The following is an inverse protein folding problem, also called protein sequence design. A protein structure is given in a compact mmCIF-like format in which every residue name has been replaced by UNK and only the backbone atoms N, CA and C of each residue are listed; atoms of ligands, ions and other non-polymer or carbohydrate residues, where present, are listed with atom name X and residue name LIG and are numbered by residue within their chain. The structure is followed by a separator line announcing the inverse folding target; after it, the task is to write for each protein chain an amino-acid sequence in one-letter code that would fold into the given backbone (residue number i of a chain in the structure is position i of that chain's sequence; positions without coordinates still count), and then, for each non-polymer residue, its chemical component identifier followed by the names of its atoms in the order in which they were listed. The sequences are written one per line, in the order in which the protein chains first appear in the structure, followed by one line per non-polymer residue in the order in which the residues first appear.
data_IF_979558984191
#
_entry.id   IF_979558984191
#
_cell.length_a   1.000
_cell.length_b   1.000
_cell.length_c   1.000
_cell.angle_alpha   90.00
_cell.angle_beta   90.00
_cell.angle_gamma   90.00
#
_symmetry.space_group_name_H-M   'P 1'
#
loop_
_entity.id
_entity.type
_entity.pdbx_description
1 polymer ?
#
# COMPACT_ATOMS: atom_id res chain seq x y z
N UNK A 1 9.00 -32.97 34.03
CA UNK A 1 8.16 -33.20 33.05
C UNK A 1 7.08 -32.57 32.42
N UNK A 2 6.12 -32.78 33.45
CA UNK A 2 4.69 -31.75 33.42
C UNK A 2 4.85 -30.35 32.68
N UNK A 3 5.74 -29.48 33.19
CA UNK A 3 6.01 -28.63 32.64
C UNK A 3 6.09 -28.38 31.19
N UNK A 4 6.89 -29.46 30.95
CA UNK A 4 7.61 -29.04 29.61
C UNK A 4 6.59 -29.81 28.34
N UNK A 5 5.89 -30.67 28.47
CA UNK A 5 4.61 -31.13 27.95
C UNK A 5 3.85 -30.00 27.82
N UNK A 6 3.42 -29.24 29.38
CA UNK A 6 2.35 -27.91 29.09
C UNK A 6 2.73 -27.00 28.21
N UNK A 7 4.13 -26.61 28.32
CA UNK A 7 4.29 -25.72 28.10
C UNK A 7 4.35 -26.16 26.18
N UNK A 8 4.96 -27.04 25.84
CA UNK A 8 4.44 -27.52 24.38
C UNK A 8 3.45 -27.46 23.74
N UNK A 9 2.75 -27.63 24.63
CA UNK A 9 0.46 -27.89 24.50
C UNK A 9 0.18 -26.71 24.34
N UNK A 10 0.17 -25.81 25.26
CA UNK A 10 -0.44 -24.44 25.23
C UNK A 10 0.61 -23.63 23.99
N UNK A 11 1.44 -23.81 23.63
CA UNK A 11 2.65 -22.92 22.44
C UNK A 11 2.02 -23.69 21.50
N UNK A 12 1.95 -24.65 21.23
CA UNK A 12 1.10 -25.47 19.75
C UNK A 12 -0.18 -24.89 19.53
N UNK A 13 -1.31 -25.02 20.70
CA UNK A 13 -2.13 -24.29 20.12
C UNK A 13 -2.62 -23.15 20.16
N UNK A 14 -1.41 -22.44 20.29
CA UNK A 14 -1.07 -20.74 20.49
C UNK A 14 -0.51 -20.30 18.54
N UNK A 15 -0.02 -21.50 18.26
CA UNK A 15 0.93 -21.69 17.06
C UNK A 15 -0.52 -22.08 16.41
N UNK A 16 -1.56 -22.87 16.33
CA UNK A 16 -2.67 -23.32 15.39
C UNK A 16 -3.47 -22.16 14.80
N UNK A 17 -3.45 -21.47 16.13
CA UNK A 17 -4.80 -20.29 15.80
C UNK A 17 -4.03 -19.21 14.99
N UNK A 18 -2.76 -19.04 15.07
CA UNK A 18 -2.23 -18.45 13.92
C UNK A 18 -1.84 -18.14 12.94
N UNK A 19 -1.79 -19.90 12.82
CA UNK A 19 -1.84 -20.35 10.88
C UNK A 19 -3.28 -20.54 10.61
N UNK A 20 -4.68 -20.67 11.46
CA UNK A 20 -5.66 -20.71 11.52
C UNK A 20 -6.31 -18.96 11.03
N UNK A 21 -5.61 -18.16 11.72
CA UNK A 21 -5.81 -16.83 11.27
C UNK A 21 -5.27 -16.23 9.99
N UNK A 22 -3.76 -16.12 9.71
CA UNK A 22 -3.14 -16.60 8.58
C UNK A 22 -4.02 -16.90 7.66
N UNK A 23 -4.87 -18.27 7.57
CA UNK A 23 -5.34 -18.57 6.67
C UNK A 23 -6.44 -18.06 6.00
N UNK A 24 -7.19 -17.90 6.86
CA UNK A 24 -8.60 -17.10 7.06
C UNK A 24 -8.15 -15.27 6.09
N UNK A 25 -7.50 -14.52 7.15
CA UNK A 25 -6.84 -13.86 6.35
C UNK A 25 -6.33 -13.17 4.90
N UNK A 26 -5.98 -14.68 4.41
CA UNK A 26 -5.38 -14.73 3.25
C UNK A 26 -6.90 -15.34 2.21
N UNK A 27 -8.02 -15.58 3.23
CA UNK A 27 -9.29 -16.08 2.37
C UNK A 27 -8.52 -17.58 1.81
N UNK A 28 -7.64 -18.49 2.64
CA UNK A 28 -7.49 -19.63 1.54
C UNK A 28 -7.70 -20.60 2.05
N UNK A 29 -7.69 -21.92 1.27
CA UNK A 29 -8.87 -22.99 1.46
C UNK A 29 -7.37 -23.83 2.23
N UNK A 30 -8.12 -24.93 3.18
CA UNK A 30 -7.49 -25.72 3.69
C UNK A 30 -6.72 -26.79 3.13
N UNK A 31 -7.15 -27.23 1.85
CA UNK A 31 -6.03 -28.04 1.44
C UNK A 31 -5.39 -27.17 0.32
N UNK A 32 -5.23 -25.59 0.08
CA UNK A 32 -4.22 -25.25 -0.96
C UNK A 32 -3.43 -24.85 0.15
N UNK A 33 -3.32 -24.74 1.84
CA UNK A 33 -2.56 -25.09 2.74
C UNK A 33 -1.81 -26.10 3.16
N UNK A 34 -2.53 -27.27 2.64
CA UNK A 34 -2.13 -28.47 3.47
C UNK A 34 -0.71 -28.60 2.03
N UNK A 35 -1.31 -28.49 1.08
CA UNK A 35 -0.44 -28.50 -0.26
C UNK A 35 0.69 -27.81 0.45
N UNK A 36 0.78 -26.45 0.12
CA UNK A 36 2.04 -25.61 0.53
C UNK A 36 2.70 -25.75 1.38
N UNK A 37 2.36 -26.47 2.26
CA UNK A 37 3.33 -27.37 3.21
C UNK A 37 4.04 -28.96 2.84
N UNK A 38 3.20 -29.73 1.82
CA UNK A 38 3.69 -30.81 1.27
C UNK A 38 2.90 -31.68 2.72
N UNK A 39 1.83 -31.22 2.96
CA UNK A 39 1.02 -32.21 3.77
C UNK A 39 -0.13 -32.81 3.18
N UNK A 40 -0.88 -33.64 4.20
CA UNK A 40 -2.29 -34.10 3.87
C UNK A 40 -3.28 -32.97 4.44
N UNK A 41 -4.54 -33.34 4.50
CA UNK A 41 -5.41 -32.11 4.68
C UNK A 41 -5.87 -32.75 6.47
N UNK A 42 -5.70 -33.73 6.85
CA UNK A 42 -6.22 -33.86 8.08
C UNK A 42 -4.46 -33.97 8.96
N UNK A 43 -3.06 -33.63 8.64
CA UNK A 43 -2.16 -33.54 9.15
C UNK A 43 -2.40 -31.84 9.28
N UNK A 44 -2.51 -31.35 8.28
CA UNK A 44 -2.47 -30.11 8.67
C UNK A 44 -4.02 -29.99 9.27
N UNK A 45 -5.22 -30.05 8.92
CA UNK A 45 -6.02 -29.91 10.19
C UNK A 45 -5.41 -29.73 11.84
N UNK A 46 -5.10 -31.30 12.25
CA UNK A 46 -4.13 -31.37 13.35
C UNK A 46 -3.32 -30.20 13.79
N UNK A 47 -2.44 -29.86 13.06
CA UNK A 47 -1.47 -28.65 13.27
C UNK A 47 -2.36 -27.52 13.64
N UNK A 48 -3.29 -26.64 13.25
CA UNK A 48 -4.21 -25.74 12.67
C UNK A 48 -4.92 -26.01 14.44
N UNK A 49 -5.73 -27.24 14.35
CA UNK A 49 -6.17 -27.48 15.66
C UNK A 49 -5.35 -27.18 17.27
N UNK A 50 -4.06 -27.35 16.88
CA UNK A 50 -2.57 -27.43 18.05
C UNK A 50 -2.83 -28.29 18.03
N UNK A 51 -3.39 -29.89 17.76
CA UNK A 51 -3.12 -31.47 18.38
C UNK A 51 -1.44 -31.84 17.93
N UNK A 52 -0.46 -31.29 16.98
CA UNK A 52 0.45 -31.48 16.62
C UNK A 52 1.22 -29.99 15.98
N UNK A 53 2.52 -29.96 16.10
CA UNK A 53 3.30 -29.27 15.42
C UNK A 53 3.93 -28.96 14.29
N UNK A 54 3.57 -27.50 13.35
CA UNK A 54 4.52 -28.38 12.20
C UNK A 54 6.19 -27.99 12.50
N UNK A 55 6.69 -28.41 11.71
CA UNK A 55 8.33 -28.02 11.63
C UNK A 55 8.30 -26.70 10.78
N UNK A 56 9.45 -26.06 11.17
CA UNK A 56 10.04 -24.96 10.23
C UNK A 56 9.92 -24.75 9.18
N UNK A 57 10.66 -25.59 8.33
CA UNK A 57 10.18 -25.76 6.63
C UNK A 57 8.90 -25.82 6.16
N UNK A 58 7.99 -26.49 6.83
CA UNK A 58 6.47 -26.38 6.43
C UNK A 58 5.95 -25.40 6.93
N UNK A 59 6.52 -24.27 7.73
CA UNK A 59 6.04 -22.96 8.19
C UNK A 59 6.86 -21.79 7.56
N UNK A 60 7.61 -22.27 7.01
CA UNK A 60 8.71 -21.26 5.67
C UNK A 60 7.73 -21.40 4.42
N UNK A 61 6.77 -22.88 3.93
CA UNK A 61 6.51 -23.07 3.22
C UNK A 61 5.27 -22.31 3.29
N UNK A 62 4.50 -22.56 4.51
CA UNK A 62 3.14 -21.75 4.00
C UNK A 62 3.56 -20.27 4.35
N UNK A 63 4.30 -19.60 5.27
CA UNK A 63 4.75 -18.61 5.06
C UNK A 63 4.62 -17.57 3.51
N UNK A 64 5.86 -18.19 2.92
CA UNK A 64 5.87 -18.02 1.57
C UNK A 64 4.74 -17.90 0.54
N UNK A 65 3.70 -19.07 1.07
CA UNK A 65 2.46 -19.32 -0.07
C UNK A 65 1.30 -18.32 0.65
N UNK A 66 1.45 -17.64 1.66
CA UNK A 66 0.59 -16.90 1.93
C UNK A 66 0.84 -15.53 1.94
N UNK A 67 2.29 -15.10 1.56
CA UNK A 67 2.61 -13.93 1.73
C UNK A 67 2.94 -13.37 2.71
N UNK A 68 3.54 -13.67 3.96
CA UNK A 68 3.27 -12.98 5.45
C UNK A 68 5.25 -13.50 6.27
N UNK A 69 5.45 -12.51 6.77
CA UNK A 69 6.78 -13.15 7.55
C UNK A 69 6.28 -13.84 8.06
N UNK A 70 7.62 -14.50 8.19
CA UNK A 70 8.12 -15.87 9.18
C UNK A 70 8.07 -15.34 10.35
N UNK A 71 8.65 -14.42 10.84
CA UNK A 71 8.17 -13.84 12.04
C UNK A 71 7.03 -13.74 13.14
N UNK A 72 6.14 -13.69 12.33
CA UNK A 72 4.49 -14.11 12.83
C UNK A 72 4.51 -14.63 13.42
N UNK A 73 4.89 -16.14 13.44
CA UNK A 73 4.18 -17.11 13.89
C UNK A 73 5.05 -17.72 15.14
N UNK A 74 5.64 -16.49 15.75
CA UNK A 74 6.57 -16.04 16.81
C UNK A 74 5.77 -15.29 17.63
N UNK A 75 4.94 -14.26 17.00
CA UNK A 75 4.24 -13.11 18.02
C UNK A 75 3.56 -13.88 18.67
N UNK A 76 2.84 -13.26 18.96
CA UNK A 76 1.34 -12.94 20.07
C UNK A 76 0.33 -12.04 19.29
N UNK A 77 0.21 -11.92 17.99
CA UNK A 77 -0.39 -10.73 17.37
C UNK A 77 -1.46 -11.86 16.54
N UNK A 78 -2.48 -11.74 16.52
CA UNK A 78 -3.46 -12.20 14.83
C UNK A 78 -2.94 -11.17 13.45
N UNK A 79 -2.94 -11.70 12.32
CA UNK A 79 -2.77 -10.60 11.14
C UNK A 79 -4.23 -10.33 11.36
N UNK A 80 -5.74 -11.13 11.62
CA UNK A 80 -6.85 -10.23 11.66
C UNK A 80 -6.32 -8.75 12.54
N UNK A 81 -6.01 -8.40 13.23
CA UNK A 81 -5.54 -7.05 14.09
C UNK A 81 -4.70 -6.27 13.46
N UNK A 82 -4.07 -6.51 12.20
CA UNK A 82 -3.33 -6.26 11.30
C UNK A 82 -3.82 -5.12 10.25
N UNK A 83 -4.59 -4.28 10.60
CA UNK A 83 -5.31 -3.47 9.42
C UNK A 83 -5.42 -4.05 8.00
N UNK A 84 -6.94 -4.57 8.17
CA UNK A 84 -7.61 -4.25 7.04
C UNK A 84 -7.99 -3.22 6.76
N UNK A 85 -8.03 -2.62 5.69
CA UNK A 85 -8.43 -1.33 4.98
C UNK A 85 -10.14 -1.85 5.74
N UNK A 86 -10.32 -0.47 6.58
CA UNK A 86 -11.84 -0.39 7.36
C UNK A 86 -12.57 -0.19 5.73
N UNK A 87 -13.99 -1.19 5.56
CA UNK A 87 -14.62 -1.23 4.79
C UNK A 87 -15.33 0.04 4.81
N UNK A 88 -15.25 1.06 3.24
CA UNK A 88 -15.79 2.89 3.04
C UNK A 88 -17.43 2.64 3.55
N UNK A 89 -17.66 2.89 4.82
CA UNK A 89 -18.60 3.33 5.28
C UNK A 89 -20.08 3.25 3.97
N UNK A 90 -19.80 4.19 2.96
CA UNK A 90 -20.22 4.88 2.27
C UNK A 90 -19.96 4.94 0.85
N UNK A 91 -19.56 3.96 -0.08
CA UNK A 91 -18.85 3.97 -1.36
C UNK A 91 -19.60 4.58 -1.90
N UNK A 92 -21.05 4.92 -1.89
CA UNK A 92 -21.82 5.41 -3.52
C UNK A 92 -21.78 7.16 -3.30
N UNK A 93 -21.66 7.65 -1.89
CA UNK A 93 -21.72 9.20 -1.20
C UNK A 93 -20.07 9.93 -1.79
N UNK A 94 -19.20 8.76 -1.46
CA UNK A 94 -17.62 9.13 -1.74
C UNK A 94 -17.52 8.87 -3.17
N UNK A 95 -17.85 7.84 -3.96
CA UNK A 95 -18.10 8.01 -5.90
C UNK A 95 -18.87 9.37 -6.20
N UNK A 96 -19.94 10.00 -5.81
CA UNK A 96 -20.61 10.68 -5.99
C UNK A 96 -19.74 12.31 -6.11
N UNK A 97 -19.17 12.59 -4.37
CA UNK A 97 -18.51 13.44 -4.32
C UNK A 97 -16.85 13.62 -5.12
N UNK A 98 -15.85 12.36 -5.29
CA UNK A 98 -14.90 12.45 -6.25
C UNK A 98 -15.68 13.06 -7.75
N UNK A 99 -16.49 12.26 -8.00
CA UNK A 99 -16.81 13.04 -9.43
C UNK A 99 -17.38 14.34 -9.55
N UNK A 100 -17.98 14.63 -8.78
CA UNK A 100 -18.36 16.61 -8.78
C UNK A 100 -16.68 16.92 -8.39
N UNK A 101 -15.61 16.65 -7.48
CA UNK A 101 -14.35 17.36 -7.41
C UNK A 101 -13.24 17.44 -9.34
N UNK A 102 -13.59 15.71 -9.48
CA UNK A 102 -12.96 15.77 -10.63
C UNK A 102 -13.68 16.62 -12.03
N UNK A 103 -14.87 16.62 -11.63
CA UNK A 103 -15.62 17.68 -12.93
C UNK A 103 -15.60 18.58 -12.59
N UNK A 104 -15.22 19.46 -11.65
CA UNK A 104 -15.00 20.66 -11.20
C UNK A 104 -13.14 21.12 -11.55
N UNK A 105 -12.28 19.98 -11.49
CA UNK A 105 -11.05 20.23 -11.92
C UNK A 105 -10.84 20.17 -13.53
N UNK A 106 -11.78 19.85 -13.92
CA UNK A 106 -11.83 20.01 -15.62
C UNK A 106 -12.45 21.52 -15.95
N UNK A 107 -13.59 21.77 -15.64
CA UNK A 107 -13.82 23.00 -15.59
C UNK A 107 -12.89 24.29 -15.42
N UNK A 108 -12.07 24.15 -14.27
CA UNK A 108 -11.08 24.98 -14.04
C UNK A 108 -10.21 25.16 -14.93
N UNK A 109 -9.34 24.00 -15.55
CA UNK A 109 -8.61 24.00 -16.13
C UNK A 109 -9.37 24.06 -17.66
N UNK A 110 -9.87 23.95 -17.99
CA UNK A 110 -10.24 24.29 -19.05
C UNK A 110 -10.57 25.80 -19.57
N UNK A 111 -11.18 26.65 -18.18
CA UNK A 111 -11.50 27.84 -17.98
C UNK A 111 -9.97 28.80 -17.97
N UNK A 112 -8.96 28.32 -17.04
CA UNK A 112 -7.37 28.57 -17.63
C UNK A 112 -6.91 28.62 -18.38
N UNK A 113 -7.08 27.35 -19.36
CA UNK A 113 -6.89 27.51 -21.11
C UNK A 113 -7.63 28.77 -21.53
N UNK A 114 -8.89 28.73 -21.38
CA UNK A 114 -9.84 29.81 -22.14
C UNK A 114 -10.42 28.70 -23.53
N UNK A 115 -10.85 27.84 -22.98
CA UNK A 115 -11.46 26.90 -23.62
C UNK A 115 -12.61 26.76 -24.06
N UNK A 116 -13.38 27.25 -25.10
CA UNK A 116 -15.20 26.76 -24.57
C UNK A 116 -15.53 25.40 -24.73
N UNK A 117 -16.60 25.20 -24.31
CA UNK A 117 -17.18 24.04 -24.21
C UNK A 117 -16.79 22.94 -25.86
N UNK A 118 -17.31 23.94 -26.53
CA UNK A 118 -17.67 23.80 -28.24
C UNK A 118 -16.15 23.57 -29.06
N UNK A 119 -14.75 24.28 -28.50
CA UNK A 119 -13.53 23.68 -28.72
C UNK A 119 -12.98 22.27 -27.73
N UNK A 120 -13.36 22.01 -27.31
CA UNK A 120 -13.41 21.09 -25.96
C UNK A 120 -13.82 19.77 -26.49
N UNK A 121 -15.29 20.03 -27.20
CA UNK A 121 -15.74 19.46 -27.65
C UNK A 121 -15.12 18.72 -29.08
N UNK A 122 -14.68 19.76 -29.93
CA UNK A 122 -14.18 19.48 -31.36
C UNK A 122 -12.79 18.61 -31.01
N UNK A 123 -11.57 18.87 -30.14
CA UNK A 123 -10.54 18.57 -29.54
C UNK A 123 -10.88 17.11 -28.97
N UNK A 124 -11.96 16.75 -28.63
CA UNK A 124 -11.87 15.11 -27.92
C UNK A 124 -13.10 14.62 -28.63
N UNK A 125 -13.34 15.28 -29.52
CA UNK A 125 -15.15 14.14 -30.17
C UNK A 125 -15.82 14.34 -29.48
N UNK A 126 -16.05 14.42 -27.59
CA UNK A 126 -16.91 14.31 -26.84
C UNK A 126 -18.03 15.47 -27.09
N UNK A 127 -19.55 14.94 -26.83
CA UNK A 127 -20.71 16.20 -27.04
C UNK A 127 -20.75 16.84 -25.95
N UNK A 128 -20.72 18.27 -26.57
CA UNK A 128 -20.70 19.88 -25.20
C UNK A 128 -21.57 19.46 -24.50
N UNK A 129 -22.81 18.73 -24.69
CA UNK A 129 -23.46 18.34 -23.51
C UNK A 129 -23.03 17.48 -22.33
N UNK A 130 -22.17 16.29 -23.10
CA UNK A 130 -21.12 15.05 -22.63
C UNK A 130 -20.49 16.15 -21.11
N UNK A 131 -19.57 16.95 -22.12
CA UNK A 131 -18.35 17.48 -21.08
C UNK A 131 -19.07 18.64 -20.24
N UNK A 132 -20.10 19.41 -20.84
CA UNK A 132 -21.22 19.78 -19.40
C UNK A 132 -21.60 18.73 -18.24
N UNK A 133 -22.36 18.09 -18.59
CA UNK A 133 -22.91 16.74 -17.61
C UNK A 133 -21.81 16.43 -16.54
N UNK A 134 -20.36 16.20 -17.01
CA UNK A 134 -19.36 16.05 -16.47
C UNK A 134 -18.31 16.55 -15.68
N UNK A 135 -18.59 18.18 -16.42
CA UNK A 135 -18.02 18.85 -15.59
C UNK A 135 -19.01 19.90 -13.93
N UNK A 136 -20.40 19.38 -14.51
CA UNK A 136 -21.21 19.54 -13.32
C UNK A 136 -21.11 18.56 -12.31
N UNK A 137 -20.37 17.19 -12.73
CA UNK A 137 -20.47 15.98 -11.52
C UNK A 137 -21.78 15.41 -11.65
N UNK A 138 -22.72 15.71 -12.67
CA UNK A 138 -24.66 14.96 -13.27
C UNK A 138 -24.02 13.78 -13.48
N UNK A 139 -23.15 13.43 -14.53
CA UNK A 139 -22.92 11.86 -15.31
C UNK A 139 -21.47 11.45 -14.75
N UNK A 140 -21.22 10.21 -14.68
CA UNK A 140 -19.98 9.81 -14.52
C UNK A 140 -19.13 9.49 -15.48
N UNK A 141 -17.79 10.06 -15.37
CA UNK A 141 -16.69 10.46 -16.50
C UNK A 141 -15.95 9.00 -16.59
N UNK A 142 -16.61 7.90 -17.67
CA UNK A 142 -15.84 6.92 -18.58
C UNK A 142 -13.98 7.08 -17.90
N UNK A 143 -13.57 6.64 -17.81
CA UNK A 143 -11.94 6.64 -17.66
C UNK A 143 -10.91 6.94 -19.23
N UNK A 144 -11.58 6.40 -20.42
CA UNK A 144 -10.46 6.89 -21.39
C UNK A 144 -11.36 8.46 -21.79
N UNK A 145 -12.60 8.33 -22.01
CA UNK A 145 -13.12 9.98 -21.58
C UNK A 145 -12.36 10.96 -20.78
N UNK A 146 -11.82 10.80 -19.18
CA UNK A 146 -11.24 11.19 -18.49
C UNK A 146 -9.68 11.77 -19.05
N UNK A 147 -8.90 10.61 -19.62
CA UNK A 147 -7.73 10.72 -20.07
C UNK A 147 -7.04 11.86 -21.13
N UNK A 148 -8.50 11.46 -22.55
CA UNK A 148 -8.32 12.27 -23.18
C UNK A 148 -8.90 14.01 -23.07
N UNK A 149 -9.62 14.06 -21.68
CA UNK A 149 -10.07 15.18 -21.42
C UNK A 149 -8.80 15.86 -20.64
N UNK A 150 -8.41 14.83 -19.81
CA UNK A 150 -7.18 15.45 -19.30
C UNK A 150 -5.88 15.75 -19.51
N UNK A 151 -5.37 15.08 -20.93
CA UNK A 151 -4.42 15.19 -22.14
C UNK A 151 -4.54 16.51 -22.60
N UNK A 152 -6.16 16.76 -23.14
CA UNK A 152 -6.10 17.86 -23.91
C UNK A 152 -6.50 19.38 -22.91
N UNK A 153 -6.49 19.04 -21.68
CA UNK A 153 -6.83 20.13 -20.73
C UNK A 153 -5.28 20.34 -20.02
N UNK A 154 -4.12 19.61 -20.47
CA UNK A 154 -3.04 19.51 -19.88
C UNK A 154 -2.96 19.07 -18.06
N UNK A 155 -3.85 18.50 -17.93
CA UNK A 155 -3.79 18.20 -16.61
C UNK A 155 -2.99 16.86 -16.32
N UNK A 156 -2.13 16.53 -15.43
CA UNK A 156 -1.82 15.38 -14.87
C UNK A 156 -2.71 14.07 -14.45
N UNK A 157 -2.91 13.23 -14.89
CA UNK A 157 -3.51 11.93 -14.49
C UNK A 157 -3.62 12.12 -12.63
N UNK A 158 -2.40 12.40 -12.16
CA UNK A 158 -2.22 12.23 -10.45
C UNK A 158 -2.66 13.51 -9.80
N UNK A 159 -3.32 14.46 -11.21
CA UNK A 159 -3.46 15.85 -10.04
C UNK A 159 -5.63 15.05 -9.64
N UNK A 160 -5.36 14.12 -10.46
CA UNK A 160 -7.02 13.71 -10.72
C UNK A 160 -7.29 12.87 -9.48
N UNK A 161 -6.45 12.28 -8.82
CA UNK A 161 -6.76 11.09 -7.75
C UNK A 161 -6.99 11.48 -6.52
N UNK A 162 -7.82 10.83 -5.49
CA UNK A 162 -7.80 10.95 -4.78
C UNK A 162 -6.36 11.79 -3.69
N UNK A 163 -6.50 12.96 -2.99
CA UNK A 163 -5.11 12.95 -2.24
C UNK A 163 -5.74 13.37 -0.38
N UNK A 164 -6.82 13.06 -0.37
CA UNK A 164 -7.54 13.06 1.32
C UNK A 164 -8.06 12.39 1.61
N UNK A 165 -8.95 11.58 1.06
CA UNK A 165 -9.50 10.16 1.54
C UNK A 165 -8.86 9.20 1.69
N UNK A 166 -9.04 7.94 2.54
CA UNK A 166 -8.82 6.70 2.69
C UNK A 166 -8.42 6.29 1.68
N UNK A 167 -9.09 6.24 0.39
CA UNK A 167 -8.01 4.99 -0.53
C UNK A 167 -6.73 6.40 -1.30
N UNK A 168 -6.89 7.30 -0.91
CA UNK A 168 -5.72 8.37 -1.52
C UNK A 168 -4.27 7.78 -0.63
N UNK A 169 -4.63 7.74 0.59
CA UNK A 169 -3.87 7.66 1.95
C UNK A 169 -3.51 6.19 1.31
N UNK A 170 -4.37 4.84 1.28
CA UNK A 170 -4.01 3.63 0.73
C UNK A 170 -2.89 3.99 -0.57
N UNK A 171 -3.12 4.41 -1.70
CA UNK A 171 -2.86 4.41 -2.68
C UNK A 171 -1.30 5.15 -2.55
N UNK A 172 -1.47 5.87 -1.96
CA UNK A 172 0.34 6.76 -1.30
C UNK A 172 0.97 5.78 -0.87
N UNK A 173 0.39 4.69 0.28
CA UNK A 173 1.29 4.30 0.80
C UNK A 173 1.44 2.46 0.14
N UNK A 174 1.08 2.64 -0.78
CA UNK A 174 1.53 1.41 -1.45
C UNK A 174 2.66 2.02 -2.87
N UNK A 175 2.19 2.98 -3.48
CA UNK A 175 3.66 3.37 -3.85
C UNK A 175 4.55 3.92 -3.38
N UNK A 176 4.78 4.19 -2.03
CA UNK A 176 5.56 4.75 -1.25
C UNK A 176 6.42 3.27 -1.38
N UNK A 177 5.93 2.10 -0.67
CA UNK A 177 6.40 0.80 -0.35
C UNK A 177 6.71 0.37 -1.82
N UNK A 178 6.30 0.69 -2.87
CA UNK A 178 6.70 0.23 -4.07
C UNK A 178 8.17 0.59 -4.04
N UNK A 179 8.39 2.18 -4.07
CA UNK A 179 8.78 2.81 -4.30
C UNK A 179 10.96 2.29 -3.11
N UNK A 180 10.55 1.98 -2.32
CA UNK A 180 11.41 1.53 -0.94
C UNK A 180 11.51 0.35 -1.96
N UNK A 181 11.22 -0.41 -2.36
CA UNK A 181 11.44 -2.36 -2.91
C UNK A 181 12.43 -1.76 -4.17
N UNK A 182 11.98 -0.49 -4.93
CA UNK A 182 12.54 0.01 -6.50
C UNK A 182 14.24 -0.08 -5.67
N UNK A 183 14.33 0.40 -4.91
CA UNK A 183 15.83 0.93 -4.26
C UNK A 183 16.87 -0.23 -4.19
N UNK A 184 18.11 0.11 -4.51
CA UNK A 184 19.16 -0.91 -4.43
C UNK A 184 19.29 -1.79 -3.11
N UNK A 185 19.44 -3.26 -2.94
CA UNK A 185 19.77 -3.60 -1.73
C UNK A 185 20.69 -3.17 -0.96
N UNK A 186 21.33 -2.95 -1.21
CA UNK A 186 22.38 -2.08 -0.37
C UNK A 186 21.66 -0.80 0.81
N UNK A 187 21.44 -0.03 -0.05
CA UNK A 187 20.25 1.22 0.13
C UNK A 187 18.94 0.89 1.48
N UNK A 188 18.31 -0.63 0.65
CA UNK A 188 17.54 -1.20 1.44
C UNK A 188 17.93 -1.97 2.77
N UNK A 189 18.80 -2.15 2.56
CA UNK A 189 19.80 -2.69 3.90
C UNK A 189 19.84 -1.71 5.25
N UNK A 190 20.09 -0.92 4.51
CA UNK A 190 20.95 0.47 5.37
C UNK A 190 19.91 1.10 6.15
N UNK A 191 18.57 1.56 5.48
CA UNK A 191 17.43 2.43 5.94
C UNK A 191 16.33 1.34 6.95
N UNK A 192 16.17 0.36 6.74
CA UNK A 192 15.83 -0.95 7.39
C UNK A 192 16.54 -1.05 8.58
N UNK A 193 17.39 -0.49 9.38
CA UNK A 193 17.90 -0.69 10.72
C UNK A 193 17.53 0.39 11.12
N UNK A 194 17.20 0.05 12.78
CA UNK A 194 16.56 1.07 13.16
C UNK A 194 18.06 2.45 14.07
N UNK A 195 19.38 2.11 14.17
CA UNK A 195 20.29 2.40 14.63
C UNK A 195 20.90 3.51 13.25
N UNK A 196 20.43 3.52 12.07
CA UNK A 196 20.57 4.10 11.18
C UNK A 196 19.99 5.22 10.73
N UNK A 197 18.66 5.85 11.39
CA UNK A 197 17.64 6.41 12.09
C UNK A 197 18.16 7.77 11.77
N UNK A 198 19.42 8.24 13.27
CA UNK A 198 20.56 9.41 12.77
C UNK A 198 20.55 10.31 12.06
N UNK A 199 21.35 9.05 11.46
CA UNK A 199 22.14 9.42 9.56
C UNK A 199 20.95 9.87 8.78
N UNK A 200 19.49 9.62 8.87
CA UNK A 200 18.77 9.86 7.68
C UNK A 200 17.60 10.82 8.30
N UNK A 201 18.31 11.27 9.62
CA UNK A 201 17.67 12.31 9.59
C UNK A 201 18.68 13.46 9.52
N UNK A 202 19.63 13.27 9.59
CA UNK A 202 21.32 14.40 8.94
C UNK A 202 21.04 14.64 7.32
N UNK A 203 20.84 13.17 7.27
CA UNK A 203 20.17 13.54 5.58
C UNK A 203 18.78 14.52 5.31
N UNK A 204 18.26 14.54 5.62
CA UNK A 204 16.83 14.94 5.21
C UNK A 204 17.20 16.41 5.81
N UNK A 205 17.80 16.85 7.35
CA UNK A 205 17.98 18.53 7.51
C UNK A 205 19.26 19.17 6.68
N UNK A 206 20.05 18.40 5.97
CA UNK A 206 21.25 18.80 5.02
C UNK A 206 20.20 18.66 3.63
N UNK A 207 19.19 18.34 3.14
CA UNK A 207 18.42 18.31 1.89
C UNK A 207 17.80 19.85 2.04
N UNK A 208 17.37 20.30 3.85
CA UNK A 208 16.43 21.56 3.91
C UNK A 208 17.38 22.57 3.18
N UNK A 209 18.81 22.44 3.57
CA UNK A 209 19.98 23.70 3.68
C UNK A 209 19.77 24.19 1.78
N UNK A 210 20.32 25.33 1.36
CA UNK A 210 20.47 26.54 0.28
C UNK A 210 22.33 25.23 0.11
N UNK A 211 22.19 25.18 -1.31
CA UNK A 211 23.47 24.67 -1.91
C UNK A 211 24.53 25.39 -1.35
N UNK A 212 25.01 26.87 -0.52
CA UNK A 212 25.83 27.71 -0.33
C UNK A 212 26.08 27.04 1.08
N UNK A 213 24.97 26.74 1.96
CA UNK A 213 25.17 26.38 3.17
C UNK A 213 25.77 25.04 3.45
N UNK A 214 25.26 24.34 2.33
CA UNK A 214 25.80 22.83 1.99
C UNK A 214 27.69 23.10 2.14
N UNK A 215 27.93 24.01 1.22
CA UNK A 215 29.07 24.01 0.81
C UNK A 215 30.41 24.53 1.74
N UNK A 216 29.81 25.49 2.85
CA UNK A 216 30.26 25.67 3.73
C UNK A 216 30.44 24.62 4.75
N UNK A 217 29.59 24.06 4.88
CA UNK A 217 29.85 22.44 5.46
C UNK A 217 30.31 21.20 5.49
N UNK A 218 30.51 21.47 4.15
CA UNK A 218 31.38 20.46 3.58
C UNK A 218 33.00 21.59 3.56
N UNK A 219 33.10 22.60 3.20
CA UNK A 219 34.47 22.93 3.61
C UNK A 219 34.79 23.19 5.06
N UNK A 220 34.00 23.08 5.66
CA UNK A 220 34.20 23.20 7.40
C UNK A 220 34.54 21.38 7.97
N UNK A 221 33.94 20.43 7.23
CA UNK A 221 34.29 19.69 7.48
C UNK A 221 36.12 19.02 6.89
N UNK A 222 35.90 19.41 5.92
CA UNK A 222 36.98 19.33 5.47
C UNK A 222 37.86 20.03 6.01
N UNK A 223 38.30 21.13 6.57
CA UNK A 223 38.87 21.75 7.12
C UNK A 223 39.66 20.95 8.66
N UNK A 224 38.64 20.26 9.37
CA UNK A 224 38.54 19.86 10.49
C UNK A 224 39.52 17.91 10.53
N UNK A 225 39.11 17.61 8.98
CA UNK A 225 39.71 16.16 8.67
C UNK A 225 41.38 16.18 7.82
N UNK A 226 41.63 17.61 8.42
CA UNK A 226 43.52 17.57 7.58
C UNK A 226 43.96 18.30 8.85
#
# INVERSE_FOLDING_TARGET
MATYQQHIRVRSRKLGLLIYDARISRSRKVESCAKAMGLSVEAYQSIEAGESAPTLPQLESLAFFLDIPLEHFWGNQALSTLVSPDPVEQPAQLKELRQRIIGTRLRMARSTLNLSLSELSLKTNIPVDKIQRYEMGQEAIPLPDLELLASTLEIRNEDLFDQRGMIGKWRSDKVTAQNIMDLPPEVRAFISKPVNLPYLELAMRLSDLSAEKLRGVAEGLLEITY
#
